data_IF_305010855787
#
_entry.id   IF_305010855787
#
_cell.length_a   1.000
_cell.length_b   1.000
_cell.length_c   1.000
_cell.angle_alpha   90.00
_cell.angle_beta   90.00
_cell.angle_gamma   90.00
#
_symmetry.space_group_name_H-M   'P 1'
#
loop_
_entity.id
_entity.type
_entity.pdbx_description
1 polymer ?
#
# COMPACT_ATOMS: atom_id res chain seq x y z
N UNK A 1 -12.76 -67.71 3.57
CA UNK A 1 -11.68 -66.75 3.37
C UNK A 1 -12.72 -65.63 4.63
N UNK A 2 -11.44 -65.42 5.66
CA UNK A 2 -11.75 -63.78 6.12
C UNK A 2 -10.59 -63.04 5.96
N UNK A 3 -11.29 -61.83 5.28
CA UNK A 3 -10.59 -60.58 5.16
C UNK A 3 -10.32 -59.47 6.46
N UNK A 4 -9.21 -59.54 6.76
CA UNK A 4 -9.55 -58.87 7.84
C UNK A 4 -9.58 -57.40 8.39
N UNK A 5 -10.39 -57.45 8.70
CA UNK A 5 -11.38 -55.89 9.03
C UNK A 5 -10.41 -54.41 8.88
N UNK A 6 -9.10 -55.11 9.07
CA UNK A 6 -7.83 -53.99 9.41
C UNK A 6 -7.68 -53.27 7.51
N UNK A 7 -7.94 -54.29 6.63
CA UNK A 7 -7.18 -54.04 5.51
C UNK A 7 -8.37 -52.65 4.83
N UNK A 8 -10.12 -53.17 5.20
CA UNK A 8 -10.94 -52.32 5.13
C UNK A 8 -10.98 -51.07 4.94
N UNK A 9 -10.18 -50.56 6.72
CA UNK A 9 -9.88 -49.65 7.38
C UNK A 9 -9.01 -48.56 6.68
N UNK A 10 -7.89 -49.56 6.25
CA UNK A 10 -6.88 -48.30 5.45
C UNK A 10 -7.39 -47.80 3.90
N UNK A 11 -8.37 -49.01 3.24
CA UNK A 11 -8.92 -48.42 1.97
C UNK A 11 -9.94 -46.96 2.21
N UNK A 12 -10.75 -46.99 3.47
CA UNK A 12 -11.58 -45.86 3.47
C UNK A 12 -10.66 -44.59 4.16
N UNK A 13 -9.60 -44.62 4.51
CA UNK A 13 -8.77 -43.24 5.19
C UNK A 13 -7.66 -42.67 4.01
N UNK A 14 -7.54 -43.34 2.97
CA UNK A 14 -7.00 -43.42 2.02
C UNK A 14 -7.81 -42.87 0.34
N UNK A 15 -9.15 -43.37 0.76
CA UNK A 15 -10.11 -42.94 0.11
C UNK A 15 -10.45 -41.09 0.55
N UNK A 16 -10.73 -41.06 1.59
CA UNK A 16 -11.15 -39.97 2.20
C UNK A 16 -9.58 -38.42 1.67
N UNK A 17 -8.53 -38.72 1.51
CA UNK A 17 -7.52 -38.24 1.43
C UNK A 17 -7.61 -37.25 -0.17
N UNK A 18 -8.21 -38.28 -1.06
CA UNK A 18 -7.82 -37.91 -2.30
C UNK A 18 -9.22 -37.27 -2.96
N UNK A 19 -10.28 -36.69 -1.80
CA UNK A 19 -11.27 -35.94 -2.36
C UNK A 19 -11.26 -34.65 -1.92
N UNK A 20 -10.67 -34.01 -1.29
CA UNK A 20 -9.97 -32.72 -1.20
C UNK A 20 -9.11 -31.76 -2.47
N UNK A 21 -8.93 -32.53 -3.24
CA UNK A 21 -8.63 -31.73 -4.81
C UNK A 21 -9.56 -30.21 -5.05
N UNK A 22 -10.40 -29.82 -3.91
CA UNK A 22 -10.69 -28.55 -4.31
C UNK A 22 -10.22 -27.52 -5.65
N UNK A 23 -10.54 -27.39 -6.22
CA UNK A 23 -10.15 -26.47 -7.65
C UNK A 23 -10.37 -25.16 -7.29
N UNK A 24 -9.67 -24.31 -6.62
CA UNK A 24 -9.54 -23.54 -5.90
C UNK A 24 -9.23 -22.83 -6.79
N UNK A 25 -9.76 -22.31 -8.08
CA UNK A 25 -9.72 -21.60 -9.09
C UNK A 25 -8.57 -19.92 -7.98
N UNK A 26 -7.46 -19.66 -8.98
CA UNK A 26 -6.92 -18.39 -8.41
C UNK A 26 -7.37 -17.23 -7.95
N UNK A 27 -7.55 -16.54 -7.00
CA UNK A 27 -8.74 -15.42 -7.10
C UNK A 27 -7.90 -14.38 -8.08
N UNK A 28 -8.78 -13.78 -8.85
CA UNK A 28 -7.98 -12.69 -10.11
C UNK A 28 -7.17 -11.61 -9.40
N UNK A 29 -6.25 -11.86 -9.49
CA UNK A 29 -5.38 -10.94 -9.33
C UNK A 29 -6.00 -9.29 -8.89
N UNK A 30 -5.51 -8.20 -8.27
CA UNK A 30 -6.34 -6.61 -8.05
C UNK A 30 -7.63 -7.12 -7.43
N UNK A 31 -8.06 -8.39 -6.90
CA UNK A 31 -9.62 -8.67 -6.25
C UNK A 31 -9.28 -8.67 -4.65
N UNK A 32 -10.26 -8.67 -3.72
CA UNK A 32 -10.13 -8.94 -2.59
C UNK A 32 -9.80 -10.23 -2.07
N UNK A 33 -9.88 -10.87 -2.86
CA UNK A 33 -9.67 -12.80 -2.17
C UNK A 33 -8.75 -12.62 -2.39
N UNK A 34 -7.71 -12.40 -4.07
CA UNK A 34 -6.32 -12.51 -4.01
C UNK A 34 -5.73 -11.46 -2.74
N UNK A 35 -5.63 -10.28 -2.46
CA UNK A 35 -5.19 -9.69 -0.95
C UNK A 35 -5.54 -10.70 -0.13
N UNK A 36 -6.74 -10.99 0.12
CA UNK A 36 -7.12 -12.01 1.45
C UNK A 36 -5.96 -13.53 1.49
N UNK A 37 -5.88 -13.74 0.64
CA UNK A 37 -5.09 -15.42 -0.09
C UNK A 37 -3.55 -14.97 0.40
N UNK A 38 -3.37 -14.01 -0.15
CA UNK A 38 -1.61 -13.28 0.23
C UNK A 38 -1.16 -12.78 1.84
N UNK A 39 -2.13 -12.38 1.97
CA UNK A 39 -1.87 -11.67 3.39
C UNK A 39 -2.39 -13.01 4.35
N UNK A 40 -2.77 -13.46 4.10
CA UNK A 40 -3.84 -14.76 5.41
C UNK A 40 -4.26 -14.01 6.18
N UNK A 41 -5.33 -13.06 5.75
CA UNK A 41 -5.97 -11.67 6.33
C UNK A 41 -6.99 -11.15 5.22
N UNK A 42 -8.20 -11.67 6.41
CA UNK A 42 -10.04 -11.29 5.85
C UNK A 42 -10.13 -9.89 5.99
N UNK A 43 -10.41 -9.83 4.56
CA UNK A 43 -10.55 -8.15 4.57
C UNK A 43 -12.31 -8.00 4.09
N UNK A 44 -12.76 -6.79 5.51
CA UNK A 44 -13.95 -6.89 5.78
C UNK A 44 -14.73 -5.65 4.98
N UNK A 45 -15.74 -5.83 4.76
CA UNK A 45 -16.81 -4.39 4.37
C UNK A 45 -16.57 -3.72 3.30
N UNK A 46 -15.52 -4.66 2.34
CA UNK A 46 -14.97 -3.73 1.06
C UNK A 46 -15.90 -4.26 0.09
N UNK A 47 -16.22 -3.25 -0.79
CA UNK A 47 -16.94 -2.96 -2.41
C UNK A 47 -15.53 -4.16 -2.93
N UNK A 48 -16.27 -4.80 -4.45
CA UNK A 48 -15.26 -5.23 -5.33
C UNK A 48 -15.15 -3.92 -6.03
N UNK A 49 -13.75 -4.43 -6.82
CA UNK A 49 -12.77 -2.84 -7.44
C UNK A 49 -13.37 -1.84 -8.47
N UNK A 50 -14.63 -2.96 -9.17
CA UNK A 50 -15.39 -2.41 -10.22
C UNK A 50 -16.36 -1.31 -9.33
N UNK A 51 -16.50 -1.50 -8.08
CA UNK A 51 -17.98 -0.45 -7.57
C UNK A 51 -17.23 0.77 -6.89
N UNK A 52 -15.95 0.74 -7.22
CA UNK A 52 -15.00 2.36 -7.14
C UNK A 52 -14.72 3.29 -7.84
N UNK A 53 -15.56 4.63 -7.97
CA UNK A 53 -15.07 5.54 -8.96
C UNK A 53 -13.74 5.71 -9.77
N UNK A 54 -12.89 5.46 -8.09
CA UNK A 54 -11.24 5.79 -7.93
C UNK A 54 -11.14 4.58 -7.66
N UNK A 55 -9.65 3.61 -8.45
CA UNK A 55 -9.18 2.72 -7.94
C UNK A 55 -7.87 2.64 -7.30
N UNK A 56 -7.79 3.62 -7.25
CA UNK A 56 -6.14 4.56 -5.81
C UNK A 56 -7.24 4.11 -4.43
N UNK A 57 -8.76 4.66 -4.33
CA UNK A 57 -9.46 4.00 -3.16
C UNK A 57 -9.66 2.63 -2.74
N UNK A 58 -10.02 2.09 -3.95
CA UNK A 58 -9.71 0.23 -3.77
C UNK A 58 -8.52 -0.25 -2.99
N UNK A 59 -7.44 0.24 -3.27
CA UNK A 59 -5.94 -0.12 -2.86
C UNK A 59 -6.11 0.52 -1.58
N UNK A 60 -5.75 1.84 -1.70
CA UNK A 60 -5.72 2.27 -0.40
C UNK A 60 -6.73 1.52 0.67
N UNK A 61 -7.87 1.30 0.47
CA UNK A 61 -9.10 0.61 1.89
C UNK A 61 -8.10 -0.49 2.04
N UNK A 62 -7.91 -1.59 0.99
CA UNK A 62 -6.94 -2.66 1.06
C UNK A 62 -5.50 -2.47 2.12
N UNK A 63 -4.59 -1.51 1.92
CA UNK A 63 -3.48 -1.40 2.29
C UNK A 63 -4.12 -0.88 3.42
N UNK A 64 -4.69 -0.10 4.06
CA UNK A 64 -5.59 -0.09 5.53
C UNK A 64 -5.51 -1.47 6.46
N UNK A 65 -6.34 -2.44 6.13
CA UNK A 65 -7.10 -3.38 6.76
C UNK A 65 -5.46 -4.19 6.54
N UNK A 66 -4.74 -4.69 6.02
CA UNK A 66 -3.53 -5.13 5.84
C UNK A 66 -2.39 -4.53 6.72
N UNK A 67 -2.18 -3.49 6.94
CA UNK A 67 -1.23 -2.46 7.71
C UNK A 67 0.12 -1.81 7.36
N UNK A 68 -0.41 -2.09 5.53
CA UNK A 68 0.95 -1.72 4.92
C UNK A 68 1.15 0.35 5.13
N UNK A 69 0.47 1.03 5.75
CA UNK A 69 0.31 2.61 6.92
C UNK A 69 1.41 2.27 7.92
N UNK A 70 1.55 1.35 8.52
CA UNK A 70 1.96 1.15 9.72
C UNK A 70 3.15 0.74 9.52
N UNK A 71 3.23 -0.81 8.87
CA UNK A 71 4.61 -1.06 8.21
C UNK A 71 5.76 0.10 7.80
N UNK A 72 5.27 1.45 6.77
CA UNK A 72 5.72 2.52 6.10
C UNK A 72 6.21 3.17 7.34
N UNK A 73 5.61 3.20 8.21
CA UNK A 73 5.49 4.12 9.11
C UNK A 73 6.71 3.56 10.53
N UNK A 74 6.84 2.68 10.94
CA UNK A 74 7.88 1.73 11.54
C UNK A 74 9.13 2.20 10.44
N UNK A 75 8.53 1.27 9.08
CA UNK A 75 9.95 1.54 8.61
C UNK A 75 11.12 3.06 8.48
N UNK A 76 10.17 3.91 8.57
CA UNK A 76 10.73 6.01 8.36
C UNK A 76 11.14 5.85 9.99
N UNK A 77 11.00 5.94 10.78
CA UNK A 77 11.08 5.68 12.33
C UNK A 77 12.53 4.80 12.52
N UNK A 78 12.48 3.83 11.97
CA UNK A 78 13.65 2.86 12.11
C UNK A 78 15.14 3.80 11.45
N UNK A 79 14.69 4.05 10.48
CA UNK A 79 15.85 4.71 9.26
C UNK A 79 16.18 6.08 9.36
N UNK A 80 14.76 7.12 10.08
CA UNK A 80 15.13 8.30 10.07
C UNK A 80 14.56 8.89 11.10
N UNK A 81 14.07 8.34 12.04
CA UNK A 81 14.06 8.52 13.56
C UNK A 81 12.35 9.12 13.53
N UNK A 82 11.89 8.86 12.38
CA UNK A 82 10.84 9.99 12.44
C UNK A 82 9.02 9.45 13.17
N UNK A 83 8.71 10.13 14.00
CA UNK A 83 8.02 9.38 14.67
C UNK A 83 6.15 10.31 14.74
N UNK A 84 5.22 9.76 15.11
CA UNK A 84 4.23 10.58 15.84
C UNK A 84 4.68 11.49 16.85
N UNK A 85 4.72 13.19 17.13
CA UNK A 85 4.42 13.50 18.43
C UNK A 85 3.80 14.66 18.58
N UNK A 86 3.92 15.29 19.55
CA UNK A 86 3.39 16.43 20.18
C UNK A 86 4.26 17.67 19.41
N UNK A 87 5.19 17.52 18.00
CA UNK A 87 5.19 18.36 17.39
C UNK A 87 5.37 18.03 15.76
N UNK A 88 5.27 17.16 15.49
CA UNK A 88 4.66 15.91 14.24
C UNK A 88 3.93 15.36 14.23
N UNK A 89 3.03 15.54 13.08
CA UNK A 89 1.91 14.59 12.37
C UNK A 89 2.68 13.86 11.27
N UNK A 90 2.20 12.39 11.55
CA UNK A 90 2.68 11.60 10.33
C UNK A 90 1.32 10.88 9.10
N UNK A 91 1.49 11.18 8.08
CA UNK A 91 0.38 10.54 6.86
C UNK A 91 1.03 9.53 6.15
N UNK A 92 0.17 8.86 5.60
CA UNK A 92 0.86 7.76 5.03
C UNK A 92 -0.37 7.91 3.59
N UNK A 93 0.04 8.03 2.14
CA UNK A 93 -0.63 7.96 0.87
C UNK A 93 -0.40 6.93 0.66
N UNK A 94 -0.87 5.37 0.34
CA UNK A 94 -0.76 4.46 -0.38
C UNK A 94 -1.22 4.14 -2.10
N UNK A 95 0.11 3.72 -3.07
CA UNK A 95 -0.56 3.38 -4.14
C UNK A 95 -0.33 1.90 -4.45
N UNK A 96 -1.44 1.34 -4.54
CA UNK A 96 -1.29 -0.13 -5.02
C UNK A 96 -1.53 -0.53 -6.64
N UNK A 97 -1.47 -1.29 -7.05
CA UNK A 97 -1.50 -1.47 -8.67
C UNK A 97 -2.13 -3.08 -8.14
N UNK A 98 -2.56 -3.84 -9.43
CA UNK A 98 -2.95 -5.34 -10.11
C UNK A 98 -2.03 -6.05 -10.58
N UNK A 99 -0.52 -5.24 -10.83
CA UNK A 99 0.18 -5.59 -12.09
C UNK A 99 1.27 -5.60 -11.03
N UNK A 100 2.00 -4.62 -10.32
CA UNK A 100 3.46 -4.80 -9.05
C UNK A 100 2.70 -5.92 -8.29
N UNK A 101 4.08 -6.61 -7.86
CA UNK A 101 3.80 -7.47 -6.40
C UNK A 101 4.45 -6.13 -5.08
N UNK A 102 4.03 -5.26 -4.94
CA UNK A 102 4.59 -4.18 -4.08
C UNK A 102 3.38 -2.69 -3.93
N UNK A 103 3.83 -2.14 -2.76
CA UNK A 103 2.75 -1.54 -2.59
C UNK A 103 4.15 0.27 -2.23
N UNK A 104 3.51 1.31 -3.53
CA UNK A 104 4.05 2.49 -3.27
C UNK A 104 3.87 3.30 -2.27
N UNK A 105 4.39 3.71 -0.99
CA UNK A 105 3.85 4.73 0.12
C UNK A 105 4.81 5.64 0.41
N UNK A 106 4.03 6.52 -0.02
CA UNK A 106 4.30 8.01 0.69
C UNK A 106 4.16 8.27 2.29
N UNK A 107 5.23 8.29 2.40
CA UNK A 107 5.08 9.45 4.50
C UNK A 107 5.45 10.42 4.31
N UNK A 108 4.26 11.14 4.79
CA UNK A 108 4.53 12.51 5.02
C UNK A 108 4.50 12.93 6.33
N UNK A 109 5.75 13.99 6.76
CA UNK A 109 6.34 14.24 8.06
C UNK A 109 5.88 15.99 8.15
N UNK A 110 4.39 16.27 9.15
CA UNK A 110 4.46 17.88 9.01
C UNK A 110 4.83 18.27 10.80
N UNK A 111 5.52 19.70 10.49
CA UNK A 111 5.35 19.90 11.83
C UNK A 111 3.89 20.43 12.40
N UNK A 112 3.23 20.31 13.41
CA UNK A 112 2.03 20.97 13.89
C UNK A 112 2.43 22.60 14.23
N UNK A 113 3.09 23.00 14.30
CA UNK A 113 3.35 24.47 14.78
C UNK A 113 3.47 25.12 13.30
N UNK A 114 3.64 25.07 12.91
CA UNK A 114 4.20 25.88 11.23
C UNK A 114 2.90 25.22 10.42
N UNK A 115 1.86 24.41 10.28
CA UNK A 115 0.78 24.11 10.00
C UNK A 115 -0.49 24.91 10.74
N UNK A 116 -0.14 25.08 11.71
CA UNK A 116 -0.99 26.32 12.59
C UNK A 116 -0.72 27.53 12.34
N UNK A 117 0.65 27.55 12.40
CA UNK A 117 1.05 29.22 11.71
C UNK A 117 0.18 29.63 10.42
N UNK A 118 0.62 28.29 9.49
CA UNK A 118 0.04 29.21 7.99
C UNK A 118 -1.70 28.77 8.09
N UNK A 119 -1.78 27.97 9.07
CA UNK A 119 -3.91 28.53 9.05
C UNK A 119 -3.93 29.87 9.37
N UNK A 120 -3.45 30.14 10.85
CA UNK A 120 -3.16 31.71 11.43
C UNK A 120 -3.24 32.75 10.35
N UNK A 121 -2.26 32.51 9.36
CA UNK A 121 -1.73 33.15 8.67
C UNK A 121 -2.65 33.50 7.01
N UNK A 122 -3.13 32.51 6.97
CA UNK A 122 -4.23 32.65 5.59
C UNK A 122 -5.45 33.31 6.41
N UNK A 123 -5.75 32.94 7.54
CA UNK A 123 -7.16 33.30 7.57
C UNK A 123 -7.12 35.17 8.20
N UNK A 124 -5.68 35.60 8.40
CA UNK A 124 -5.22 37.46 8.36
C UNK A 124 -5.20 37.28 7.11
N UNK A 125 -5.20 36.42 5.59
CA UNK A 125 -4.95 37.61 4.40
C UNK A 125 -3.43 37.78 4.21
N UNK A 126 -2.30 37.18 5.11
CA UNK A 126 -0.91 37.02 4.70
C UNK A 126 -0.25 35.71 4.10
N UNK A 127 0.64 36.42 3.25
CA UNK A 127 1.42 35.43 1.92
C UNK A 127 2.15 34.20 2.62
N UNK A 128 2.18 33.35 2.77
CA UNK A 128 3.07 32.06 2.98
C UNK A 128 4.23 32.01 2.51
N UNK A 129 5.31 32.31 2.98
CA UNK A 129 6.15 32.16 2.37
C UNK A 129 6.69 31.01 1.86
N UNK A 130 7.05 30.74 1.00
CA UNK A 130 7.33 29.51 0.31
C UNK A 130 8.37 28.04 0.98
N UNK A 131 9.39 28.98 1.64
CA UNK A 131 10.09 28.19 2.78
C UNK A 131 9.77 27.96 3.90
N UNK A 132 8.79 28.37 4.20
CA UNK A 132 8.07 27.81 5.27
C UNK A 132 6.69 26.69 5.26
N UNK A 133 6.58 26.89 3.76
CA UNK A 133 5.62 25.80 3.33
C UNK A 133 6.78 24.42 2.95
N UNK A 134 8.10 24.73 2.15
CA UNK A 134 8.50 23.88 1.71
C UNK A 134 9.73 23.30 3.23
N UNK A 135 9.17 24.22 4.55
CA UNK A 135 9.81 23.46 6.03
C UNK A 135 9.12 22.56 6.58
N UNK A 136 7.57 23.01 6.15
CA UNK A 136 6.11 22.18 7.04
C UNK A 136 6.02 21.19 6.21
N UNK A 137 6.66 20.54 5.64
CA UNK A 137 6.31 19.17 4.92
C UNK A 137 7.86 18.34 4.74
N UNK A 138 7.84 16.98 5.01
CA UNK A 138 9.35 15.69 4.64
C UNK A 138 8.22 15.32 3.96
N UNK A 139 9.08 14.46 2.99
CA UNK A 139 8.40 13.49 2.27
C UNK A 139 9.31 12.04 2.52
N UNK A 140 8.91 10.84 2.33
CA UNK A 140 9.85 9.59 1.97
C UNK A 140 8.69 8.47 1.42
N UNK A 141 9.82 8.10 0.61
CA UNK A 141 9.03 6.87 -0.33
C UNK A 141 9.57 5.88 0.36
N UNK A 142 8.78 4.68 0.21
CA UNK A 142 8.63 3.17 1.04
C UNK A 142 8.07 2.33 0.12
N UNK A 143 8.57 1.55 -0.36
CA UNK A 143 8.21 0.39 -0.90
C UNK A 143 8.03 -0.79 -0.61
N UNK A 144 7.40 -1.46 -0.53
CA UNK A 144 6.38 -2.50 0.61
C UNK A 144 6.26 -3.59 -0.21
N UNK A 145 7.00 -4.48 -0.23
CA UNK A 145 6.70 -5.95 -1.42
C UNK A 145 5.69 -6.35 -0.86
N UNK A 146 4.50 -7.54 -1.66
CA UNK A 146 3.68 -8.53 -0.72
C UNK A 146 4.53 -9.70 0.56
N UNK A 147 5.54 -9.74 0.27
CA UNK A 147 6.32 -10.64 1.19
C UNK A 147 6.92 -9.75 2.94
N UNK A 148 6.36 -8.43 2.02
CA UNK A 148 6.86 -7.48 3.92
C UNK A 148 8.52 -6.92 3.36
N UNK A 149 8.89 -7.51 2.36
CA UNK A 149 10.78 -6.60 2.85
C UNK A 149 9.81 -4.97 2.46
N UNK A 150 10.99 -4.33 2.35
CA UNK A 150 10.77 -2.66 2.58
C UNK A 150 12.19 -2.16 2.32
N UNK A 151 12.05 -1.23 1.06
CA UNK A 151 12.82 -0.60 0.13
C UNK A 151 12.84 1.25 0.37
N UNK A 152 13.59 2.05 0.05
CA UNK A 152 13.62 3.14 -0.03
C UNK A 152 14.16 3.53 -2.04
N UNK A 153 13.25 3.77 -2.47
CA UNK A 153 14.12 4.45 -3.51
C UNK A 153 14.30 5.32 -3.69
N UNK A 154 15.61 5.55 -4.14
CA UNK A 154 16.92 6.71 -4.31
C UNK A 154 15.89 8.09 -4.94
N UNK A 155 15.97 9.00 -4.35
CA UNK A 155 15.07 10.44 -4.99
C UNK A 155 15.85 10.33 -6.69
N UNK A 156 15.65 10.09 -7.42
CA UNK A 156 16.25 10.73 -8.82
C UNK A 156 16.09 11.88 -8.69
N UNK A 157 17.55 12.72 -8.63
CA UNK A 157 17.41 14.09 -8.95
C UNK A 157 16.59 14.63 -10.12
N UNK A 158 15.69 15.76 -10.15
CA UNK A 158 15.27 15.74 -11.30
C UNK A 158 16.04 16.22 -12.29
N UNK A 159 16.23 15.67 -13.19
CA UNK A 159 16.84 15.33 -14.98
C UNK A 159 16.03 16.22 -15.32
N UNK A 160 16.23 17.99 -15.80
CA UNK A 160 15.30 18.29 -16.52
C UNK A 160 14.42 17.72 -17.47
N UNK A 161 13.11 17.99 -17.61
CA UNK A 161 12.39 17.53 -18.44
C UNK A 161 12.84 17.91 -19.90
N UNK A 162 13.54 16.85 -20.82
CA UNK A 162 13.75 17.05 -21.84
C UNK A 162 12.19 17.52 -22.48
N UNK A 163 12.45 18.52 -23.05
CA UNK A 163 11.29 19.31 -23.98
C UNK A 163 11.31 18.34 -24.94
N UNK A 164 10.46 17.74 -25.18
CA UNK A 164 9.75 17.06 -26.74
C UNK A 164 10.14 18.38 -27.47
N UNK A 165 10.91 18.35 -28.68
CA UNK A 165 10.67 19.02 -29.83
C UNK A 165 9.21 18.97 -30.19
N UNK A 166 8.34 20.43 -30.04
CA UNK A 166 7.43 20.54 -30.88
C UNK A 166 7.66 20.37 -32.55
N UNK A 167 7.47 19.34 -33.53
CA UNK A 167 7.37 19.64 -34.83
C UNK A 167 6.73 20.50 -35.42
N UNK A 168 7.37 21.35 -35.86
CA UNK A 168 6.70 21.98 -36.67
C UNK A 168 6.18 21.88 -37.52
N UNK A 169 5.08 22.07 -37.96
CA UNK A 169 4.10 21.80 -39.06
C UNK A 169 4.17 22.66 -40.52
N UNK A 170 4.55 21.72 -41.60
CA UNK A 170 5.42 22.60 -42.80
C UNK A 170 3.84 23.23 -43.30
N UNK A 171 4.32 24.16 -44.13
CA UNK A 171 3.21 25.13 -44.72
C UNK A 171 2.73 24.45 -46.13
#
# INVERSE_FOLDING_TARGET
MKMPLIALLFFIINSFLVAYGCDEKEPERGTVQFFEKIYKTKIEGLKPIQEFSDPDQFYTAIARQVGIPQLAFKAVEEKFGWKQSEEFYLSAMVKGSSIEDDWGVMVVRFSKKVAEQIRKDKAGGKPIPKEIAKNAMEMKFVVIDYDGNISFPQEKKNSPKEEKPQAEEPK
#
